data_IF_603390270910
#
_entry.id   IF_603390270910
#
_cell.length_a   1.000
_cell.length_b   1.000
_cell.length_c   1.000
_cell.angle_alpha   90.00
_cell.angle_beta   90.00
_cell.angle_gamma   90.00
#
_symmetry.space_group_name_H-M   'P 1'
#
loop_
_entity.id
_entity.type
_entity.pdbx_description
1 polymer ?
#
# COMPACT_ATOMS: atom_id res chain seq x y z
N UNK A 1 -28.78 18.81 -50.24
CA UNK A 1 -30.01 18.59 -48.97
C UNK A 1 -29.10 18.41 -48.10
N UNK A 2 -28.53 19.20 -47.28
CA UNK A 2 -27.37 18.70 -46.03
C UNK A 2 -27.70 18.37 -44.66
N UNK A 3 -27.35 16.83 -44.40
CA UNK A 3 -28.23 15.93 -43.63
C UNK A 3 -27.29 16.60 -41.99
N UNK A 4 -28.51 17.04 -41.75
CA UNK A 4 -28.39 16.96 -40.26
C UNK A 4 -27.68 16.46 -38.66
N UNK A 5 -26.11 16.76 -38.48
CA UNK A 5 -25.89 15.49 -37.52
C UNK A 5 -26.44 16.28 -36.23
N UNK A 6 -27.16 16.10 -35.46
CA UNK A 6 -27.49 15.90 -33.73
C UNK A 6 -25.99 16.51 -33.44
N UNK A 7 -26.13 17.27 -32.69
CA UNK A 7 -24.37 17.98 -31.26
C UNK A 7 -23.53 18.88 -32.42
N UNK A 8 -23.51 19.21 -33.68
CA UNK A 8 -22.14 20.03 -33.77
C UNK A 8 -23.46 21.51 -34.47
N UNK A 9 -22.73 22.54 -33.70
CA UNK A 9 -23.83 24.36 -34.30
C UNK A 9 -23.77 24.14 -35.91
N UNK A 10 -24.57 24.94 -36.32
CA UNK A 10 -25.57 25.01 -37.71
C UNK A 10 -24.41 25.74 -38.14
N UNK A 11 -23.33 26.40 -37.67
CA UNK A 11 -22.07 27.16 -38.24
C UNK A 11 -21.04 26.07 -38.36
N UNK A 12 -20.89 24.86 -37.89
CA UNK A 12 -19.96 24.32 -37.76
C UNK A 12 -19.17 23.80 -39.20
N UNK A 13 -17.99 24.46 -39.85
CA UNK A 13 -17.70 23.69 -41.04
C UNK A 13 -16.67 23.90 -41.27
N UNK A 14 -16.05 22.51 -41.32
CA UNK A 14 -14.61 22.01 -41.43
C UNK A 14 -14.27 22.19 -42.76
N UNK A 15 -13.88 23.31 -43.34
CA UNK A 15 -12.62 23.26 -44.38
C UNK A 15 -11.27 22.88 -44.10
N UNK A 16 -11.71 21.76 -44.86
CA UNK A 16 -10.28 20.90 -44.94
C UNK A 16 -9.93 21.04 -46.62
N UNK A 17 -9.44 22.15 -47.18
CA UNK A 17 -9.11 21.85 -48.62
C UNK A 17 -9.19 20.14 -48.62
N UNK A 18 -9.67 20.04 -50.02
CA UNK A 18 -9.97 19.00 -50.69
C UNK A 18 -8.34 18.72 -50.85
N UNK A 19 -7.59 19.36 -51.17
CA UNK A 19 -6.30 18.78 -51.32
C UNK A 19 -5.69 18.03 -50.60
N UNK A 20 -6.13 18.01 -49.28
CA UNK A 20 -5.32 17.53 -48.02
C UNK A 20 -5.91 15.74 -47.72
N UNK A 21 -6.72 15.58 -48.66
CA UNK A 21 -7.44 13.99 -48.14
C UNK A 21 -7.10 12.98 -49.73
N UNK A 22 -5.93 13.39 -50.64
CA UNK A 22 -5.22 12.53 -51.65
C UNK A 22 -4.23 12.01 -51.15
N UNK A 23 -4.59 10.67 -50.45
CA UNK A 23 -3.57 9.79 -50.50
C UNK A 23 -2.19 9.74 -50.26
N UNK A 24 -1.61 10.51 -49.66
CA UNK A 24 -0.45 10.52 -48.73
C UNK A 24 -0.64 10.29 -47.03
N UNK A 25 -0.40 9.09 -46.58
CA UNK A 25 0.25 9.17 -45.21
C UNK A 25 0.62 10.70 -44.64
N UNK A 26 0.05 11.62 -43.78
CA UNK A 26 0.78 12.90 -43.15
C UNK A 26 2.31 12.52 -42.44
N UNK A 27 3.30 13.02 -42.90
CA UNK A 27 4.65 12.52 -42.14
C UNK A 27 4.32 13.35 -41.14
N UNK A 28 4.22 12.98 -39.85
CA UNK A 28 4.50 13.47 -38.49
C UNK A 28 6.11 13.25 -38.53
N UNK A 29 6.64 14.49 -38.47
CA UNK A 29 8.10 14.21 -38.24
C UNK A 29 8.56 13.47 -36.57
N UNK A 30 9.39 13.41 -36.60
CA UNK A 30 10.29 12.22 -35.99
C UNK A 30 10.66 12.78 -34.67
N UNK A 31 9.63 13.81 -34.03
CA UNK A 31 9.65 14.36 -32.75
C UNK A 31 9.58 13.35 -31.69
N UNK A 32 10.49 12.04 -32.03
CA UNK A 32 10.14 10.78 -30.97
C UNK A 32 11.97 10.03 -31.39
N UNK A 33 12.70 10.55 -31.73
CA UNK A 33 14.56 9.72 -32.40
C UNK A 33 15.26 10.76 -31.85
N UNK A 34 15.04 11.70 -30.72
CA UNK A 34 15.98 12.27 -29.95
C UNK A 34 16.13 12.00 -28.38
N UNK A 35 16.13 10.93 -28.53
CA UNK A 35 16.77 10.25 -26.77
C UNK A 35 17.77 9.47 -27.13
N UNK A 36 19.20 9.42 -26.47
CA UNK A 36 20.22 8.81 -27.24
C UNK A 36 20.12 7.50 -26.39
N UNK A 37 19.30 6.40 -27.48
CA UNK A 37 19.19 5.13 -26.49
C UNK A 37 20.31 4.77 -26.61
N UNK A 38 21.22 4.31 -25.46
CA UNK A 38 22.18 3.68 -24.99
C UNK A 38 21.73 2.51 -25.54
N UNK A 39 22.84 1.40 -26.48
CA UNK A 39 22.67 0.16 -27.51
C UNK A 39 22.59 -0.82 -26.52
N UNK A 40 21.46 -1.90 -26.12
CA UNK A 40 21.27 -3.01 -25.72
C UNK A 40 21.64 -3.69 -26.39
N UNK A 41 22.31 -4.56 -26.18
CA UNK A 41 22.83 -5.62 -27.01
C UNK A 41 21.67 -6.85 -26.55
N UNK A 42 21.22 -7.58 -27.93
CA UNK A 42 20.11 -8.46 -28.22
C UNK A 42 20.60 -9.67 -27.31
N UNK A 43 19.27 -10.57 -26.99
CA UNK A 43 19.62 -11.67 -26.25
C UNK A 43 19.42 -12.75 -27.40
N UNK A 44 20.25 -13.96 -27.38
CA UNK A 44 20.23 -14.91 -28.35
C UNK A 44 19.03 -15.88 -27.50
N UNK A 45 18.00 -16.10 -28.66
CA UNK A 45 17.11 -17.28 -28.80
C UNK A 45 17.29 -18.78 -28.00
N UNK A 46 16.41 -19.27 -26.89
CA UNK A 46 16.85 -20.87 -26.44
C UNK A 46 16.82 -21.91 -27.51
N UNK A 47 18.10 -22.14 -27.39
CA UNK A 47 17.89 -23.78 -28.24
C UNK A 47 18.61 -24.89 -27.05
N UNK A 48 17.61 -25.98 -27.47
CA UNK A 48 17.32 -27.13 -26.73
C UNK A 48 18.60 -27.71 -25.48
N UNK A 49 18.14 -27.67 -24.31
CA UNK A 49 18.86 -28.62 -23.66
C UNK A 49 18.92 -29.83 -23.14
N UNK A 50 20.08 -30.54 -23.48
CA UNK A 50 20.06 -32.18 -23.14
C UNK A 50 20.84 -32.15 -21.68
N UNK A 51 20.46 -33.14 -21.05
CA UNK A 51 20.68 -33.33 -19.92
C UNK A 51 22.53 -33.33 -19.37
N UNK A 52 22.96 -32.91 -18.38
CA UNK A 52 24.19 -32.76 -17.87
C UNK A 52 24.62 -34.29 -17.22
N UNK A 53 26.24 -34.22 -17.25
CA UNK A 53 27.08 -35.93 -17.12
C UNK A 53 26.91 -35.52 -15.39
N UNK A 54 26.87 -36.88 -14.54
CA UNK A 54 27.81 -37.10 -13.41
C UNK A 54 29.17 -36.16 -12.62
N UNK A 55 29.52 -35.54 -11.88
CA UNK A 55 30.28 -36.02 -10.46
C UNK A 55 31.32 -34.67 -10.64
N UNK A 56 31.91 -34.93 -9.10
CA UNK A 56 33.01 -34.78 -8.87
C UNK A 56 33.70 -33.55 -8.25
N UNK A 57 34.20 -33.81 -6.89
CA UNK A 57 34.67 -33.26 -6.04
C UNK A 57 35.21 -31.60 -5.41
N UNK A 58 34.82 -31.10 -4.84
CA UNK A 58 35.46 -29.68 -3.99
C UNK A 58 36.76 -30.41 -3.12
N UNK A 59 37.63 -29.36 -3.50
CA UNK A 59 38.47 -29.38 -2.21
C UNK A 59 38.75 -27.22 -1.29
N UNK A 60 38.64 -27.59 0.09
CA UNK A 60 38.81 -26.81 0.85
C UNK A 60 39.94 -25.79 1.00
N UNK A 61 40.63 -24.29 1.05
CA UNK A 61 40.87 -24.02 2.49
C UNK A 61 41.70 -22.89 2.02
N UNK A 62 41.08 -21.87 3.13
CA UNK A 62 42.19 -20.89 4.23
C UNK A 62 41.59 -20.34 4.31
N UNK A 63 41.26 -19.89 6.20
CA UNK A 63 41.81 -19.27 7.30
C UNK A 63 40.97 -18.77 8.25
N UNK A 64 41.72 -17.86 9.23
CA UNK A 64 42.31 -18.76 10.57
C UNK A 64 41.46 -17.86 12.23
N UNK A 65 41.70 -19.07 12.58
CA UNK A 65 41.49 -18.33 14.27
C UNK A 65 41.06 -19.68 15.13
N UNK A 66 41.12 -20.54 16.12
CA UNK A 66 41.99 -20.73 17.40
C UNK A 66 40.76 -21.01 18.50
N UNK A 67 40.62 -22.35 19.46
CA UNK A 67 41.57 -22.96 19.89
C UNK A 67 40.16 -23.83 20.67
N UNK A 68 40.57 -24.82 20.95
CA UNK A 68 39.27 -25.95 21.79
C UNK A 68 39.70 -26.39 23.23
N UNK A 69 39.04 -26.22 24.08
CA UNK A 69 39.50 -27.46 24.95
C UNK A 69 38.55 -28.18 25.09
N UNK A 70 38.82 -29.47 25.71
CA UNK A 70 37.75 -30.82 26.15
C UNK A 70 38.87 -31.73 26.91
N UNK A 71 38.12 -32.28 27.88
CA UNK A 71 39.44 -33.51 28.40
C UNK A 71 40.04 -33.32 29.60
N UNK A 72 39.66 -33.88 31.18
CA UNK A 72 39.65 -35.00 31.40
C UNK A 72 39.67 -35.20 32.98
N UNK A 73 38.65 -36.47 33.42
CA UNK A 73 39.14 -37.22 34.84
C UNK A 73 37.87 -37.26 35.70
N UNK A 74 37.67 -38.61 36.52
CA UNK A 74 36.50 -39.22 37.31
C UNK A 74 37.23 -39.16 38.61
N UNK A 75 36.75 -40.39 39.84
CA UNK A 75 35.06 -40.52 40.62
C UNK A 75 35.58 -40.61 42.16
N UNK A 76 34.37 -40.83 42.48
CA UNK A 76 33.71 -40.66 44.03
C UNK A 76 33.13 -40.05 44.38
N UNK A 77 32.19 -39.70 45.64
CA UNK A 77 31.52 -41.19 46.40
C UNK A 77 29.98 -40.51 46.82
N UNK A 78 29.53 -41.46 46.98
CA UNK A 78 28.63 -41.77 48.52
C UNK A 78 27.39 -41.56 48.16
N UNK A 79 26.35 -42.30 47.91
CA UNK A 79 24.96 -43.17 48.07
C UNK A 79 24.91 -42.72 49.71
N UNK A 80 23.62 -42.91 49.83
CA UNK A 80 21.83 -42.97 49.51
C UNK A 80 20.87 -42.69 49.93
N UNK A 81 19.47 -42.67 50.48
CA UNK A 81 18.94 -43.87 49.69
C UNK A 81 17.66 -43.53 49.10
N UNK A 82 17.15 -43.90 48.15
CA UNK A 82 15.86 -43.90 47.47
C UNK A 82 14.29 -44.50 48.53
N UNK A 83 14.00 -43.02 49.56
CA UNK A 83 12.52 -43.48 50.28
C UNK A 83 11.34 -43.75 48.82
N UNK A 84 10.67 -43.92 49.94
CA UNK A 84 9.61 -45.20 48.91
C UNK A 84 8.21 -44.09 47.89
N UNK A 85 7.55 -44.57 47.46
CA UNK A 85 6.28 -44.02 46.75
C UNK A 85 5.38 -43.91 47.40
N UNK A 86 4.91 -43.19 47.74
CA UNK A 86 3.47 -42.59 48.45
C UNK A 86 2.69 -41.77 47.17
N UNK A 87 1.94 -43.37 46.87
CA UNK A 87 0.51 -43.10 46.16
C UNK A 87 0.06 -42.04 46.91
N UNK A 88 -0.18 -40.97 46.08
CA UNK A 88 -0.80 -39.96 45.96
C UNK A 88 -2.13 -40.25 45.52
N UNK A 89 -3.39 -40.91 46.31
CA UNK A 89 -4.73 -40.86 45.74
C UNK A 89 -4.72 -39.89 44.76
N UNK A 90 -5.24 -39.89 43.64
CA UNK A 90 -5.63 -38.51 43.21
C UNK A 90 -7.24 -38.25 43.53
N UNK A 91 -7.33 -36.93 43.94
CA UNK A 91 -8.89 -36.42 44.13
C UNK A 91 -9.85 -36.72 43.06
N UNK A 92 -9.90 -37.33 42.54
CA UNK A 92 -11.21 -37.84 41.38
C UNK A 92 -12.00 -36.54 41.24
N UNK A 93 -11.66 -35.49 40.50
CA UNK A 93 -11.93 -34.23 40.03
C UNK A 93 -12.97 -34.64 39.24
N UNK A 94 -14.61 -34.47 39.58
CA UNK A 94 -15.67 -34.36 38.83
C UNK A 94 -15.14 -33.72 37.45
N UNK A 95 -15.86 -33.84 36.39
CA UNK A 95 -16.24 -32.83 34.50
C UNK A 95 -17.01 -31.99 35.18
N UNK A 96 -17.23 -30.84 35.99
CA UNK A 96 -18.13 -29.91 36.38
C UNK A 96 -16.84 -28.27 35.87
N UNK A 97 -18.08 -27.90 35.21
CA UNK A 97 -17.72 -26.49 35.15
C UNK A 97 -16.52 -26.26 34.07
N UNK A 98 -16.74 -26.37 32.60
CA UNK A 98 -16.34 -25.96 31.63
C UNK A 98 -16.44 -24.20 32.18
N UNK A 99 -15.58 -23.07 32.29
CA UNK A 99 -15.44 -22.35 32.55
C UNK A 99 -16.01 -21.31 31.56
N UNK A 100 -16.82 -20.94 30.89
CA UNK A 100 -16.98 -19.86 30.16
C UNK A 100 -15.84 -18.90 30.23
N UNK A 101 -14.89 -19.32 29.44
CA UNK A 101 -13.78 -17.86 29.07
C UNK A 101 -14.36 -17.24 28.44
N UNK A 102 -14.47 -16.07 28.91
CA UNK A 102 -15.58 -14.79 28.97
C UNK A 102 -14.69 -14.34 27.56
N UNK A 103 -14.90 -14.59 26.38
CA UNK A 103 -14.20 -14.62 25.15
C UNK A 103 -13.87 -12.63 25.77
N UNK A 104 -12.47 -12.18 25.86
CA UNK A 104 -11.76 -11.00 25.77
C UNK A 104 -12.42 -10.29 24.57
N UNK A 105 -12.63 -9.26 24.39
CA UNK A 105 -13.49 -8.32 23.41
C UNK A 105 -12.49 -8.23 22.00
N UNK A 106 -12.97 -9.00 20.85
CA UNK A 106 -12.37 -8.96 19.98
C UNK A 106 -12.05 -7.36 19.62
N UNK A 107 -10.72 -7.17 19.33
CA UNK A 107 -10.10 -5.96 19.06
C UNK A 107 -11.01 -5.85 17.56
N UNK A 108 -11.33 -4.71 16.95
CA UNK A 108 -11.48 -3.84 15.98
C UNK A 108 -11.08 -4.51 14.85
N UNK A 109 -10.71 -5.08 13.64
CA UNK A 109 -9.96 -5.26 12.51
C UNK A 109 -9.19 -4.05 12.23
N UNK A 110 -7.66 -4.62 11.73
CA UNK A 110 -7.04 -3.40 11.90
C UNK A 110 -7.32 -3.51 10.00
N UNK A 111 -7.78 -1.93 9.47
CA UNK A 111 -7.52 -1.40 8.08
C UNK A 111 -6.86 -1.03 7.86
N UNK A 112 -5.89 -1.78 6.50
CA UNK A 112 -4.67 -1.14 6.01
C UNK A 112 -4.92 -0.40 4.42
N UNK A 113 -4.55 0.61 4.87
CA UNK A 113 -4.40 1.72 3.89
C UNK A 113 -2.89 1.52 2.98
N UNK A 114 -3.23 1.14 1.85
CA UNK A 114 -2.34 1.22 0.48
C UNK A 114 -2.38 2.71 0.15
N UNK A 115 -1.14 3.52 0.58
CA UNK A 115 -1.03 5.00 -0.49
C UNK A 115 -0.05 4.58 -1.63
N UNK A 116 -0.45 5.66 -2.27
CA UNK A 116 1.04 5.91 -4.08
C UNK A 116 2.35 6.68 -3.00
N UNK A 117 3.45 6.54 -3.49
CA UNK A 117 4.61 7.04 -2.97
C UNK A 117 4.48 8.77 -2.95
N UNK A 118 3.68 9.10 -3.80
CA UNK A 118 4.20 10.69 -3.81
C UNK A 118 2.48 11.05 -2.40
N UNK A 119 1.48 10.42 -2.37
CA UNK A 119 0.93 10.15 -1.30
C UNK A 119 1.09 9.98 0.03
N UNK A 120 2.27 9.36 0.17
CA UNK A 120 3.26 8.63 1.19
C UNK A 120 4.20 10.22 1.65
N UNK A 121 4.83 10.94 0.46
CA UNK A 121 5.26 11.78 0.88
C UNK A 121 4.47 12.92 1.39
N UNK A 122 3.36 13.21 0.64
CA UNK A 122 2.40 14.69 1.00
C UNK A 122 2.11 14.28 2.47
N UNK A 123 1.79 13.04 2.73
CA UNK A 123 1.48 12.23 4.15
C UNK A 123 2.58 12.66 5.66
N UNK A 124 3.95 12.54 5.03
CA UNK A 124 4.99 12.74 6.08
C UNK A 124 5.34 14.22 5.73
N UNK A 125 5.24 14.83 4.77
CA UNK A 125 5.24 16.51 4.91
C UNK A 125 3.78 17.22 6.03
N UNK A 126 2.51 16.46 5.70
CA UNK A 126 1.85 17.89 6.37
C UNK A 126 2.20 16.75 7.97
N UNK A 127 2.97 15.49 8.35
CA UNK A 127 3.08 15.03 9.81
C UNK A 127 3.98 16.09 10.29
N UNK A 128 5.04 16.41 9.54
CA UNK A 128 6.65 17.23 9.78
C UNK A 128 5.74 18.68 9.70
N UNK A 129 5.08 19.19 9.23
CA UNK A 129 4.70 20.20 9.54
C UNK A 129 3.58 20.75 10.69
N UNK A 130 2.64 19.50 11.12
CA UNK A 130 2.10 19.55 12.50
C UNK A 130 2.87 19.17 13.52
N UNK A 131 3.98 18.85 13.13
CA UNK A 131 5.25 18.56 14.25
C UNK A 131 5.66 19.22 14.75
N UNK A 132 6.41 20.31 13.91
CA UNK A 132 7.01 21.78 13.89
C UNK A 132 6.70 22.56 14.46
N UNK A 133 5.05 22.77 14.13
CA UNK A 133 4.27 23.97 14.43
C UNK A 133 3.27 24.27 15.52
N UNK A 134 3.01 22.45 16.27
CA UNK A 134 2.02 22.30 17.12
C UNK A 134 2.90 22.76 18.29
N UNK A 135 2.49 22.62 19.04
CA UNK A 135 2.83 22.49 20.39
C UNK A 135 3.10 21.22 21.33
N UNK A 136 2.58 19.80 20.11
CA UNK A 136 3.36 19.11 20.68
C UNK A 136 3.95 17.90 19.41
N UNK A 137 5.20 18.33 19.55
CA UNK A 137 6.24 17.76 18.62
C UNK A 137 6.18 16.27 18.32
N UNK A 138 5.50 15.35 19.39
CA UNK A 138 5.43 13.96 19.33
C UNK A 138 4.03 13.24 18.85
N UNK A 139 3.53 14.48 18.04
CA UNK A 139 2.20 13.65 17.38
C UNK A 139 2.30 12.78 16.22
N UNK A 140 1.56 11.42 16.01
CA UNK A 140 1.68 10.56 15.53
C UNK A 140 1.03 10.96 14.57
N UNK A 141 1.58 9.89 13.11
CA UNK A 141 0.36 9.70 11.79
C UNK A 141 -1.17 9.15 12.39
N UNK A 142 -0.95 8.41 13.21
CA UNK A 142 -2.19 7.77 13.39
C UNK A 142 -3.36 9.32 14.16
N UNK A 143 -2.59 9.88 14.91
CA UNK A 143 -3.48 10.78 15.51
C UNK A 143 -3.79 11.88 14.32
N UNK A 144 -3.14 12.59 13.61
CA UNK A 144 -3.39 13.06 12.40
C UNK A 144 -4.44 12.64 11.60
N UNK A 145 -4.20 11.02 10.91
CA UNK A 145 -5.06 10.61 10.47
C UNK A 145 -6.37 10.40 11.07
N UNK A 146 -6.23 10.24 12.30
CA UNK A 146 -7.84 10.22 13.16
C UNK A 146 -8.79 11.78 13.17
N UNK A 147 -7.82 12.67 13.02
CA UNK A 147 -8.32 14.16 13.25
C UNK A 147 -9.07 14.64 11.39
N UNK A 148 -8.03 14.24 10.85
CA UNK A 148 -8.67 14.64 9.05
C UNK A 148 -9.99 13.22 9.08
N UNK A 149 -10.32 12.15 9.48
CA UNK A 149 -11.05 11.66 9.49
C UNK A 149 -12.62 11.92 10.62
N UNK A 150 -12.34 12.50 11.55
CA UNK A 150 -12.85 13.24 11.93
C UNK A 150 -13.95 14.64 11.64
N UNK A 151 -12.82 15.38 10.86
CA UNK A 151 -12.86 16.20 10.13
C UNK A 151 -14.22 15.69 9.03
N UNK A 152 -13.77 15.36 8.77
CA UNK A 152 -14.80 14.88 7.19
C UNK A 152 -15.97 14.15 7.65
N UNK A 153 -15.78 13.29 8.82
CA UNK A 153 -17.04 12.59 9.32
C UNK A 153 -18.01 13.26 10.04
N UNK A 154 -17.95 14.75 10.37
CA UNK A 154 -18.29 15.28 10.93
C UNK A 154 -19.25 16.52 9.69
N UNK A 155 -18.48 16.33 8.75
CA UNK A 155 -18.79 17.42 7.55
C UNK A 155 -19.72 16.44 6.70
N UNK A 156 -19.97 15.12 6.83
CA UNK A 156 -20.70 14.42 6.32
C UNK A 156 -22.04 14.63 5.82
N UNK A 157 -23.40 15.25 6.65
CA UNK A 157 -24.70 15.82 6.36
C UNK A 157 -24.34 17.08 4.89
N UNK A 158 -22.95 17.46 4.98
CA UNK A 158 -22.69 18.30 3.69
C UNK A 158 -21.96 18.01 2.82
N UNK A 159 -21.96 16.68 2.18
CA UNK A 159 -21.08 15.96 1.61
C UNK A 159 -22.19 15.63 0.48
N UNK A 160 -21.81 16.67 -0.55
CA UNK A 160 -22.62 16.11 -2.16
C UNK A 160 -21.21 15.53 -3.16
N UNK A 161 -21.85 14.70 -3.20
CA UNK A 161 -21.03 13.81 -4.55
C UNK A 161 -21.88 13.50 -5.45
N UNK A 162 -23.05 14.86 -5.78
CA UNK A 162 -23.46 14.51 -7.46
C UNK A 162 -22.36 15.18 -8.42
N UNK A 163 -21.63 15.73 -7.96
CA UNK A 163 -20.59 16.11 -8.94
C UNK A 163 -19.49 15.36 -9.43
N UNK A 164 -19.26 14.35 -8.39
CA UNK A 164 -18.38 13.43 -8.49
C UNK A 164 -18.57 12.39 -9.42
N UNK A 165 -17.66 12.22 -10.63
CA UNK A 165 -17.51 11.38 -11.61
C UNK A 165 -17.73 9.92 -11.77
N UNK A 166 -17.78 8.89 -12.27
CA UNK A 166 -18.04 7.50 -11.70
C UNK A 166 -16.48 7.34 -11.49
N UNK A 167 -15.53 6.35 -10.97
CA UNK A 167 -14.48 5.91 -11.09
C UNK A 167 -13.81 5.28 -12.49
N UNK A 168 -13.24 6.00 -13.20
CA UNK A 168 -12.90 5.09 -14.39
C UNK A 168 -12.51 4.37 -14.16
N UNK A 169 -11.72 3.13 -15.33
CA UNK A 169 -11.20 2.09 -15.31
C UNK A 169 -9.51 2.26 -14.83
N UNK A 170 -8.77 1.43 -14.63
CA UNK A 170 -7.61 2.02 -13.80
C UNK A 170 -6.47 2.04 -14.91
N UNK A 171 -5.53 3.45 -14.83
CA UNK A 171 -5.16 3.88 -15.87
C UNK A 171 -5.79 5.11 -16.74
N UNK A 172 -7.28 5.04 -16.34
CA UNK A 172 -7.32 6.14 -17.62
C UNK A 172 -7.49 7.85 -16.63
N UNK A 173 -7.61 8.58 -17.58
CA UNK A 173 -7.48 9.88 -17.33
C UNK A 173 -8.94 10.39 -16.27
N UNK A 174 -9.96 9.55 -16.39
CA UNK A 174 -11.10 9.28 -15.27
C UNK A 174 -10.58 9.07 -13.81
N UNK A 175 -9.89 7.70 -13.89
CA UNK A 175 -9.51 6.98 -13.11
C UNK A 175 -8.40 8.23 -11.89
N UNK A 176 -7.43 8.91 -12.72
CA UNK A 176 -6.56 10.02 -12.02
C UNK A 176 -7.22 10.98 -11.49
N UNK A 177 -8.56 11.31 -12.25
CA UNK A 177 -9.15 12.93 -11.62
C UNK A 177 -10.15 12.38 -10.62
N UNK A 178 -10.48 10.76 -10.39
CA UNK A 178 -11.53 10.84 -9.33
C UNK A 178 -10.83 11.01 -7.84
N UNK A 179 -9.62 10.50 -7.15
CA UNK A 179 -9.31 11.09 -6.14
C UNK A 179 -8.69 12.75 -6.32
N UNK A 180 -9.26 13.42 -7.20
CA UNK A 180 -9.17 14.78 -6.67
C UNK A 180 -10.99 15.22 -7.18
N UNK A 181 -11.43 14.82 -7.70
CA UNK A 181 -12.98 15.18 -7.63
C UNK A 181 -13.31 14.66 -5.93
N UNK A 182 -13.31 13.95 -5.34
CA UNK A 182 -13.72 12.66 -4.26
C UNK A 182 -12.96 13.95 -2.96
N UNK A 183 -11.88 14.38 -2.94
CA UNK A 183 -11.19 16.10 -2.53
C UNK A 183 -11.40 17.06 -2.17
N UNK A 184 -11.94 17.46 -3.61
CA UNK A 184 -12.67 18.77 -3.84
C UNK A 184 -14.39 18.46 -3.04
N UNK A 185 -14.98 17.58 -3.58
CA UNK A 185 -16.15 17.29 -2.71
C UNK A 185 -15.78 17.26 -1.15
N UNK A 186 -14.68 16.64 -0.52
CA UNK A 186 -14.65 16.73 0.72
C UNK A 186 -14.34 18.20 1.47
N UNK A 187 -13.50 19.36 0.76
CA UNK A 187 -13.04 20.40 1.35
C UNK A 187 -14.02 21.25 1.09
N UNK A 188 -15.36 21.30 0.47
CA UNK A 188 -16.34 21.65 0.26
C UNK A 188 -17.28 21.39 0.94
N UNK A 189 -17.67 20.42 1.55
CA UNK A 189 -18.12 19.84 3.18
C UNK A 189 -17.59 20.21 3.79
N UNK A 190 -16.45 20.57 4.09
CA UNK A 190 -15.34 20.70 5.67
C UNK A 190 -15.93 22.27 5.73
N UNK A 191 -15.61 22.96 4.66
CA UNK A 191 -15.96 24.51 4.54
C UNK A 191 -17.16 24.89 4.89
N UNK A 192 -18.27 24.33 4.47
CA UNK A 192 -19.47 24.36 5.04
C UNK A 192 -19.76 24.01 6.54
N UNK A 193 -19.36 22.73 7.33
CA UNK A 193 -19.62 22.44 8.06
C UNK A 193 -18.81 23.06 9.50
N UNK A 194 -17.80 24.14 8.61
CA UNK A 194 -16.64 24.82 9.91
C UNK A 194 -17.74 26.29 9.98
N UNK A 195 -18.68 26.87 8.73
CA UNK A 195 -19.13 28.04 8.55
C UNK A 195 -20.47 27.81 9.67
N UNK A 196 -21.30 26.86 9.10
CA UNK A 196 -22.41 26.56 10.05
C UNK A 196 -21.47 26.51 11.38
N UNK A 197 -20.90 25.73 12.07
CA UNK A 197 -20.46 25.71 13.20
C UNK A 197 -20.30 26.85 13.92
N UNK A 198 -19.54 27.81 13.10
CA UNK A 198 -19.22 29.41 13.60
C UNK A 198 -20.12 30.42 14.06
N UNK A 199 -21.75 29.95 13.10
CA UNK A 199 -22.50 30.79 12.95
C UNK A 199 -23.54 30.69 14.56
N UNK A 200 -23.12 29.22 14.92
CA UNK A 200 -23.72 28.98 16.00
C UNK A 200 -23.49 28.99 17.55
N UNK A 201 -21.52 29.21 17.24
CA UNK A 201 -21.24 29.55 18.66
C UNK A 201 -20.99 30.67 18.63
N UNK A 202 -21.81 31.86 17.87
CA UNK A 202 -21.82 33.81 17.25
C UNK A 202 -23.64 33.82 18.90
#
# INVERSE_FOLDING_TARGET
MAKRIVGLPEDFDLNIAEESVRDEPVRIGDFLDDFPVAARPAAPRPGRRDPPPRGGDEPRSTGPAALPARVDEPPGEKEPPRAPQQRKVKPRRDPTQKAKEVAAPKKPPRKQINMTPETLDMVDDLLRYIQMYSRQSDTKASEMFHAIVLAAFQAKKHLDLSDVPRRGQWGSTTAKNFPVALSQAFTRAIAHAFREKRELDQ
#
